data_IF_765335414206
#
_entry.id   IF_765335414206
#
_cell.length_a   1.000
_cell.length_b   1.000
_cell.length_c   1.000
_cell.angle_alpha   90.00
_cell.angle_beta   90.00
_cell.angle_gamma   90.00
#
_symmetry.space_group_name_H-M   'P 1'
#
loop_
_entity.id
_entity.type
_entity.pdbx_description
1 polymer ?
#
# COMPACT_ATOMS: atom_id res chain seq x y z
N UNK A 1 -13.76 -1.85 12.00
CA UNK A 1 -14.89 -2.68 12.83
C UNK A 1 -15.60 -3.13 12.14
N UNK A 2 -14.97 -3.71 11.27
CA UNK A 2 -15.75 -4.80 10.13
C UNK A 2 -15.69 -5.93 11.26
N UNK A 3 -17.28 -6.89 11.00
CA UNK A 3 -17.42 -7.98 11.62
C UNK A 3 -18.42 -8.84 10.63
N UNK A 4 -17.98 -8.50 9.16
CA UNK A 4 -18.18 -9.67 8.09
C UNK A 4 -19.98 -9.26 7.70
N UNK A 5 -20.23 -10.03 6.76
CA UNK A 5 -21.94 -9.92 6.78
C UNK A 5 -22.50 -10.98 7.27
N UNK A 6 -24.31 -10.43 7.48
CA UNK A 6 -25.48 -10.87 7.98
C UNK A 6 -25.94 -12.45 7.60
N UNK A 7 -25.26 -12.37 6.31
CA UNK A 7 -26.09 -13.54 4.85
C UNK A 7 -24.90 -13.89 4.22
N UNK A 8 -24.29 -13.20 3.91
CA UNK A 8 -22.97 -13.66 2.97
C UNK A 8 -22.15 -12.91 3.19
N UNK A 9 -20.59 -13.56 3.07
CA UNK A 9 -19.28 -13.20 4.51
C UNK A 9 -19.17 -12.80 5.39
N UNK A 10 -19.91 -14.03 6.38
CA UNK A 10 -19.64 -14.35 7.65
C UNK A 10 -18.38 -14.39 8.14
N UNK A 11 -17.99 -13.78 8.92
CA UNK A 11 -16.68 -13.56 9.47
C UNK A 11 -15.40 -14.08 8.60
N UNK A 12 -15.83 -13.08 7.25
CA UNK A 12 -15.04 -12.48 6.38
C UNK A 12 -15.43 -10.63 5.80
N UNK A 13 -14.01 -10.24 6.16
CA UNK A 13 -13.86 -8.89 5.59
C UNK A 13 -15.01 -8.35 4.27
N UNK A 14 -15.53 -7.52 4.93
CA UNK A 14 -16.60 -6.89 4.17
C UNK A 14 -16.34 -5.70 3.31
N UNK A 15 -15.10 -4.76 3.98
CA UNK A 15 -14.45 -3.25 3.84
C UNK A 15 -13.06 -3.84 3.37
N UNK A 16 -12.76 -5.36 3.21
CA UNK A 16 -11.31 -5.41 2.19
C UNK A 16 -11.25 -4.75 0.94
N UNK A 17 -10.12 -4.02 0.67
CA UNK A 17 -9.96 -3.20 -0.35
C UNK A 17 -8.18 -3.56 -0.98
N UNK A 18 -7.76 -3.46 -1.85
CA UNK A 18 -6.38 -3.19 -2.04
C UNK A 18 -6.29 -2.33 -3.12
N UNK A 19 -5.04 -1.88 -3.26
CA UNK A 19 -4.46 -0.96 -4.68
C UNK A 19 -2.60 -1.37 -4.74
N UNK A 20 -1.92 -0.82 -5.51
CA UNK A 20 -0.81 -1.11 -6.01
C UNK A 20 -0.22 0.23 -5.29
N UNK A 21 1.32 0.09 -5.02
CA UNK A 21 2.34 1.06 -4.63
C UNK A 21 2.96 1.10 -5.92
N UNK A 22 3.75 2.13 -6.30
CA UNK A 22 4.46 2.34 -7.03
C UNK A 22 5.62 3.27 -6.46
N UNK A 23 6.70 2.50 -7.09
CA UNK A 23 8.22 3.05 -6.46
C UNK A 23 9.00 2.49 -7.94
N UNK A 24 9.62 3.49 -8.50
CA UNK A 24 9.78 3.61 -9.93
C UNK A 24 10.96 4.78 -10.38
N UNK A 25 11.68 4.80 -11.10
CA UNK A 25 12.55 5.63 -12.14
C UNK A 25 11.99 5.05 -13.04
N UNK A 26 11.37 6.73 -13.87
CA UNK A 26 11.25 6.99 -14.99
C UNK A 26 12.80 6.47 -16.41
N UNK A 27 12.51 5.36 -17.16
CA UNK A 27 13.46 5.30 -18.16
C UNK A 27 13.55 6.21 -19.65
N UNK A 28 14.89 5.88 -20.19
CA UNK A 28 14.51 6.32 -21.33
C UNK A 28 13.63 5.96 -21.82
N UNK A 29 12.97 6.40 -23.54
CA UNK A 29 12.31 5.99 -24.20
C UNK A 29 10.97 5.17 -23.43
N UNK A 30 10.29 5.64 -22.35
CA UNK A 30 9.10 5.81 -21.47
C UNK A 30 9.02 4.02 -20.80
N UNK A 31 10.45 3.33 -20.42
CA UNK A 31 10.21 2.35 -20.24
C UNK A 31 10.82 2.67 -18.64
N UNK A 32 9.89 2.63 -17.29
CA UNK A 32 10.18 2.68 -16.51
C UNK A 32 10.86 1.63 -15.62
N UNK A 33 12.08 2.00 -14.73
CA UNK A 33 12.17 1.01 -14.07
C UNK A 33 11.84 0.73 -12.52
N UNK A 34 11.64 0.13 -12.17
CA UNK A 34 10.30 -0.64 -10.86
C UNK A 34 10.71 -1.32 -9.91
N UNK A 35 10.67 -0.90 -8.88
CA UNK A 35 11.03 -1.66 -7.73
C UNK A 35 9.88 -2.20 -7.34
N UNK A 36 9.46 -3.54 -7.10
CA UNK A 36 8.14 -4.09 -6.44
C UNK A 36 8.19 -5.10 -5.43
N UNK A 37 9.65 -4.98 -4.60
CA UNK A 37 9.65 -5.94 -3.73
C UNK A 37 9.57 -4.89 -2.37
N UNK A 38 8.26 -4.85 -1.70
CA UNK A 38 8.21 -4.07 -0.68
C UNK A 38 9.15 -5.02 0.53
N UNK A 39 9.52 -4.35 1.22
CA UNK A 39 10.80 -5.16 2.26
C UNK A 39 10.51 -4.19 3.49
N UNK A 40 9.82 -3.06 3.69
CA UNK A 40 9.63 -2.13 5.15
C UNK A 40 8.71 -1.23 5.17
N UNK A 41 7.86 -0.83 5.83
CA UNK A 41 7.01 0.35 5.89
C UNK A 41 7.27 1.58 6.84
N UNK A 42 7.47 2.51 7.16
CA UNK A 42 7.74 3.47 7.85
C UNK A 42 6.93 4.87 8.28
N UNK A 43 5.66 4.48 9.33
CA UNK A 43 4.83 5.58 9.40
C UNK A 43 5.19 6.76 10.23
N UNK A 44 5.72 7.89 9.46
CA UNK A 44 6.17 9.59 10.22
C UNK A 44 4.77 10.38 10.23
N UNK A 45 4.73 10.76 11.84
CA UNK A 45 3.99 10.96 12.23
C UNK A 45 3.34 12.53 11.71
N UNK A 46 2.63 12.95 11.38
CA UNK A 46 3.08 14.98 11.33
C UNK A 46 1.65 15.71 12.03
N UNK A 47 1.73 16.98 11.67
CA UNK A 47 0.91 17.60 12.76
C UNK A 47 -0.47 17.20 12.70
N UNK A 48 -1.10 16.13 11.47
CA UNK A 48 -2.30 15.50 11.46
C UNK A 48 -1.92 14.52 11.67
N UNK A 49 -2.57 13.87 12.73
CA UNK A 49 -2.29 12.29 13.04
C UNK A 49 -3.14 11.20 11.77
N UNK A 50 -4.45 12.03 11.01
CA UNK A 50 -4.86 11.45 10.16
C UNK A 50 -4.20 11.45 9.12
N UNK A 51 -3.02 12.15 8.96
CA UNK A 51 -2.22 12.33 7.74
C UNK A 51 -0.61 12.01 7.44
N UNK A 52 -0.43 10.39 8.41
CA UNK A 52 1.16 10.31 8.40
C UNK A 52 1.62 10.14 7.00
N UNK A 53 2.84 10.17 6.48
CA UNK A 53 3.86 10.28 5.74
C UNK A 53 4.40 9.23 5.91
N UNK A 54 4.12 7.91 5.01
CA UNK A 54 4.33 6.47 4.52
C UNK A 54 5.67 6.56 3.77
N UNK A 55 6.80 5.87 4.31
CA UNK A 55 7.72 6.35 3.40
C UNK A 55 8.12 4.40 3.62
N UNK A 56 8.12 3.72 2.53
CA UNK A 56 8.80 2.54 2.19
C UNK A 56 10.22 2.16 1.66
N UNK A 57 10.79 0.95 1.75
CA UNK A 57 12.15 0.48 1.69
C UNK A 57 11.45 -0.73 0.17
N UNK A 58 12.29 -0.24 -0.97
CA UNK A 58 11.31 -1.12 -2.07
C UNK A 58 12.68 -1.54 -2.69
N UNK A 59 12.85 -2.87 -3.13
CA UNK A 59 14.07 -3.27 -3.91
C UNK A 59 13.58 -3.89 -5.42
N UNK A 60 14.34 -4.27 -5.74
CA UNK A 60 14.76 -5.39 -7.22
C UNK A 60 14.65 -6.54 -6.77
N UNK A 61 14.58 -7.80 -7.60
CA UNK A 61 15.06 -9.09 -7.64
C UNK A 61 16.38 -9.12 -7.81
#
# INVERSE_FOLDING_TARGET
>A
NDMGGQRSLINKWTTFLKARLVCSIPGPEGADTHFDELQDIFLLSTRDERNPLVYGVFTTT
#
